data_IF_775778316085
#
_entry.id   IF_775778316085
#
_cell.length_a   1.000
_cell.length_b   1.000
_cell.length_c   1.000
_cell.angle_alpha   90.00
_cell.angle_beta   90.00
_cell.angle_gamma   90.00
#
_symmetry.space_group_name_H-M   'P 1'
#
loop_
_entity.id
_entity.type
_entity.pdbx_description
1 polymer ?
#
# COMPACT_ATOMS: atom_id res chain seq x y z
N UNK A 1 43.11 -2.71 15.98
CA UNK A 1 43.02 -1.71 14.85
C UNK A 1 41.27 -1.37 14.99
N UNK A 2 41.15 -0.12 16.02
CA UNK A 2 39.98 0.50 16.64
C UNK A 2 38.78 0.59 15.34
N UNK A 3 37.41 0.06 15.61
CA UNK A 3 36.46 0.40 15.52
C UNK A 3 35.51 1.59 15.85
N UNK A 4 35.26 2.46 15.33
CA UNK A 4 34.59 3.50 15.95
C UNK A 4 33.03 2.99 15.63
N UNK A 5 32.16 3.25 16.96
CA UNK A 5 30.66 2.64 16.98
C UNK A 5 30.13 4.40 16.63
N UNK A 6 29.66 4.77 15.64
CA UNK A 6 29.07 5.95 14.93
C UNK A 6 27.57 5.69 16.02
N UNK A 7 27.55 6.67 16.86
CA UNK A 7 25.95 7.26 17.66
C UNK A 7 25.16 7.33 16.92
N UNK A 8 23.93 7.63 16.62
CA UNK A 8 22.94 7.60 16.00
C UNK A 8 22.89 9.50 16.81
N UNK A 9 22.28 10.17 15.95
CA UNK A 9 22.10 11.79 16.41
C UNK A 9 20.54 12.00 16.65
N UNK A 10 20.58 12.28 18.11
CA UNK A 10 19.33 12.64 18.39
C UNK A 10 18.80 13.85 17.66
N UNK A 11 17.34 13.49 17.08
CA UNK A 11 16.57 14.94 16.08
C UNK A 11 15.80 15.54 17.70
N UNK A 12 16.64 16.82 17.79
CA UNK A 12 15.92 17.67 18.93
C UNK A 12 14.64 18.25 17.99
N UNK A 13 13.33 17.74 18.24
CA UNK A 13 12.54 18.53 18.31
C UNK A 13 12.38 20.07 18.66
N UNK A 14 11.72 21.20 17.86
CA UNK A 14 11.90 22.32 18.14
C UNK A 14 10.83 22.91 18.93
N UNK A 15 10.40 23.66 20.04
CA UNK A 15 10.44 24.06 21.49
C UNK A 15 9.18 24.81 21.26
N UNK A 16 8.55 24.86 20.23
CA UNK A 16 7.11 25.49 20.03
C UNK A 16 5.84 24.35 20.59
N UNK A 17 5.62 23.70 20.26
CA UNK A 17 4.85 22.53 20.79
C UNK A 17 4.00 22.02 22.20
N UNK A 18 5.21 23.35 22.88
CA UNK A 18 4.94 22.59 24.70
C UNK A 18 4.03 23.96 25.38
N UNK A 19 2.72 24.27 25.02
CA UNK A 19 2.25 25.52 25.29
C UNK A 19 0.74 25.64 25.51
N UNK A 20 0.04 24.46 25.33
CA UNK A 20 -1.20 24.25 25.26
C UNK A 20 -2.04 22.77 26.79
N UNK A 21 -1.22 22.37 26.99
CA UNK A 21 -2.04 21.22 27.64
C UNK A 21 -1.83 22.03 29.49
N UNK A 22 -1.55 23.37 29.95
CA UNK A 22 -1.26 23.08 31.67
C UNK A 22 -2.36 24.51 31.06
N UNK A 23 -3.67 24.73 31.53
CA UNK A 23 -4.46 25.74 32.10
C UNK A 23 -5.75 25.17 32.13
N UNK A 24 -6.49 24.52 32.62
CA UNK A 24 -7.55 24.36 33.43
C UNK A 24 -7.84 23.45 34.81
N UNK A 25 -7.25 23.68 35.36
CA UNK A 25 -7.70 22.95 36.53
C UNK A 25 -7.46 23.78 37.69
N UNK A 26 -7.12 25.34 37.42
CA UNK A 26 -6.80 26.56 38.77
C UNK A 26 -8.42 27.37 38.79
N UNK A 27 -9.68 26.54 38.70
CA UNK A 27 -10.72 27.60 38.58
C UNK A 27 -11.60 27.42 39.35
N UNK A 28 -11.25 25.97 40.31
CA UNK A 28 -12.76 25.58 41.26
C UNK A 28 -12.23 25.43 42.73
N UNK A 29 -11.45 26.21 43.02
CA UNK A 29 -10.83 26.21 44.88
C UNK A 29 -10.90 28.00 45.06
N UNK A 30 -11.74 28.92 44.93
CA UNK A 30 -11.69 30.19 45.75
C UNK A 30 -13.45 30.50 46.03
N UNK A 31 -13.91 30.19 46.44
CA UNK A 31 -15.56 30.41 47.12
C UNK A 31 -15.81 29.97 47.96
N UNK A 32 -14.88 28.99 49.40
CA UNK A 32 -15.64 29.01 50.53
C UNK A 32 -14.71 29.37 51.25
N UNK A 33 -14.42 31.06 51.74
CA UNK A 33 -13.83 31.95 52.96
C UNK A 33 -14.12 33.34 53.15
N UNK A 34 -15.56 33.87 53.36
CA UNK A 34 -15.47 35.19 53.99
C UNK A 34 -16.82 34.79 54.28
N UNK A 35 -17.63 34.66 55.48
CA UNK A 35 -18.29 34.80 56.29
C UNK A 35 -18.27 34.47 57.86
N UNK A 36 -17.61 35.04 58.81
CA UNK A 36 -17.66 34.91 60.08
C UNK A 36 -16.83 36.43 60.48
N UNK A 37 -17.48 37.50 60.83
CA UNK A 37 -17.36 38.08 61.87
C UNK A 37 -18.64 39.42 61.41
N UNK A 38 -19.69 39.36 62.65
CA UNK A 38 -20.03 40.31 63.50
C UNK A 38 -20.92 39.68 64.23
N UNK A 39 -20.43 39.80 65.97
CA UNK A 39 -21.40 39.42 66.69
C UNK A 39 -20.96 40.86 67.73
N UNK A 40 -22.13 41.28 68.00
CA UNK A 40 -21.91 42.10 69.49
C UNK A 40 -22.93 43.08 69.33
N UNK A 41 -23.82 43.28 70.66
CA UNK A 41 -24.35 44.57 70.93
C UNK A 41 -25.94 44.83 71.23
N UNK A 42 -26.52 44.50 71.94
CA UNK A 42 -27.60 45.68 72.43
C UNK A 42 -28.99 44.43 73.30
N UNK A 43 -28.91 43.93 74.22
CA UNK A 43 -29.93 44.30 74.97
C UNK A 43 -30.88 45.28 75.41
N UNK A 44 -31.85 45.32 75.34
CA UNK A 44 -33.34 45.96 76.23
C UNK A 44 -34.41 45.72 75.91
N UNK A 45 -35.03 44.90 76.70
CA UNK A 45 -35.90 44.69 77.92
C UNK A 45 -37.51 45.48 77.29
N UNK A 46 -38.56 44.90 77.94
CA UNK A 46 -39.78 45.11 78.23
C UNK A 46 -40.73 45.18 77.24
N UNK A 47 -41.92 44.89 77.54
CA UNK A 47 -43.18 44.40 77.66
C UNK A 47 -44.06 43.30 77.33
N UNK A 48 -45.23 43.12 78.45
CA UNK A 48 -46.22 42.54 77.90
C UNK A 48 -47.54 43.14 77.32
N UNK A 49 -48.21 42.00 76.59
CA UNK A 49 -49.32 42.08 75.97
C UNK A 49 -49.69 41.02 74.89
N UNK A 50 -51.03 40.09 75.93
CA UNK A 50 -51.89 38.75 75.74
C UNK A 50 -52.45 39.40 74.37
N UNK A 51 -52.29 38.93 73.48
CA UNK A 51 -53.47 38.97 72.07
C UNK A 51 -52.89 37.32 71.36
N UNK A 52 -53.82 36.69 71.68
CA UNK A 52 -54.13 35.36 71.14
C UNK A 52 -53.34 35.68 69.67
N UNK A 53 -52.91 34.67 69.08
CA UNK A 53 -51.90 34.47 67.62
C UNK A 53 -53.56 34.10 66.84
N UNK A 54 -53.67 34.94 65.68
CA UNK A 54 -54.67 34.34 64.60
C UNK A 54 -54.45 33.25 64.23
N UNK A 55 -54.92 31.89 63.93
CA UNK A 55 -54.58 30.79 62.94
C UNK A 55 -54.05 31.05 61.98
N UNK A 56 -52.17 30.57 61.91
CA UNK A 56 -51.47 30.21 61.37
C UNK A 56 -51.77 29.63 59.65
N UNK A 57 -52.54 30.61 58.47
CA UNK A 57 -52.60 29.73 57.33
C UNK A 57 -51.16 29.62 57.33
N UNK A 58 -51.14 27.60 56.86
CA UNK A 58 -50.16 27.46 56.07
C UNK A 58 -50.27 27.89 54.62
N UNK A 59 -49.20 29.01 54.21
CA UNK A 59 -48.98 29.14 53.37
C UNK A 59 -48.06 27.81 52.53
N UNK A 60 -49.00 27.14 52.17
CA UNK A 60 -48.53 26.14 50.85
C UNK A 60 -47.14 26.96 50.50
N UNK A 61 -45.89 26.77 50.51
CA UNK A 61 -44.79 27.03 50.10
C UNK A 61 -44.57 26.23 48.67
N UNK A 62 -45.38 26.42 47.32
CA UNK A 62 -45.43 26.06 46.49
C UNK A 62 -43.54 26.11 45.74
N UNK A 63 -42.89 25.60 45.95
CA UNK A 63 -41.42 25.21 45.46
C UNK A 63 -41.74 25.19 43.76
N UNK A 64 -41.42 26.65 42.79
CA UNK A 64 -41.45 26.60 41.56
C UNK A 64 -39.73 25.72 40.90
N UNK A 65 -40.55 24.48 40.76
CA UNK A 65 -39.68 23.80 40.17
C UNK A 65 -39.26 23.82 38.06
N UNK A 66 -37.72 24.30 38.18
CA UNK A 66 -37.82 24.40 36.66
C UNK A 66 -37.69 22.68 36.12
N UNK A 67 -38.36 22.39 35.19
CA UNK A 67 -38.11 20.81 34.48
C UNK A 67 -37.81 21.08 33.51
N UNK A 68 -36.27 20.63 33.52
CA UNK A 68 -35.47 20.28 31.92
C UNK A 68 -35.90 19.06 31.50
N UNK A 69 -36.84 19.06 29.91
CA UNK A 69 -36.61 18.33 29.50
C UNK A 69 -35.15 17.72 28.96
N UNK A 70 -35.02 16.81 29.09
CA UNK A 70 -33.48 15.53 28.52
C UNK A 70 -33.93 14.92 27.24
N UNK A 71 -33.70 15.19 26.09
CA UNK A 71 -34.06 14.56 24.85
C UNK A 71 -32.62 13.57 24.42
N UNK A 72 -33.07 12.43 24.58
CA UNK A 72 -31.86 11.71 23.85
C UNK A 72 -31.48 12.19 22.55
N UNK A 73 -30.30 12.66 22.28
CA UNK A 73 -29.64 13.28 21.18
C UNK A 73 -28.83 12.24 21.10
N UNK A 74 -28.64 11.87 19.82
CA UNK A 74 -28.02 10.58 19.34
C UNK A 74 -26.54 11.66 19.06
N UNK A 75 -25.31 10.98 19.93
CA UNK A 75 -24.33 11.37 19.70
C UNK A 75 -23.55 10.76 18.53
N UNK A 76 -23.08 11.06 17.83
CA UNK A 76 -21.57 10.43 17.22
C UNK A 76 -20.60 10.80 17.23
N UNK A 77 -19.45 10.14 17.75
CA UNK A 77 -18.32 10.55 18.28
C UNK A 77 -17.44 10.16 16.96
N UNK A 78 -16.94 10.93 16.22
CA UNK A 78 -16.11 10.98 15.04
C UNK A 78 -14.52 11.16 15.57
N UNK A 79 -13.97 9.87 15.51
CA UNK A 79 -12.21 9.84 15.52
C UNK A 79 -11.99 10.37 14.20
N UNK A 80 -11.02 11.34 14.18
CA UNK A 80 -10.38 11.33 12.99
C UNK A 80 -8.84 11.00 13.26
N UNK A 81 -8.61 9.45 12.85
CA UNK A 81 -7.37 9.33 12.40
C UNK A 81 -6.25 9.22 11.10
N UNK A 82 -5.33 10.03 11.22
CA UNK A 82 -4.27 9.63 10.35
C UNK A 82 -4.36 8.04 9.27
N UNK A 83 -4.70 8.08 8.53
CA UNK A 83 -4.63 7.04 7.61
C UNK A 83 -3.54 7.62 5.99
N UNK A 84 -3.00 6.01 5.79
CA UNK A 84 -2.16 6.29 4.62
C UNK A 84 -2.78 4.97 3.19
N UNK A 85 -3.20 5.54 2.28
CA UNK A 85 -3.91 5.12 1.40
C UNK A 85 -3.35 4.39 0.51
N UNK A 86 -2.92 2.95 0.56
CA UNK A 86 -1.61 2.16 -0.55
C UNK A 86 -2.64 1.27 -1.22
N UNK A 87 -1.95 0.91 -2.66
CA UNK A 87 -2.58 0.03 -3.43
C UNK A 87 -2.89 -1.46 -3.05
N UNK A 88 -3.72 -2.04 -3.08
CA UNK A 88 -3.39 -3.24 -2.82
C UNK A 88 -2.61 -4.32 -3.07
N UNK A 89 -2.55 -3.88 -4.61
CA UNK A 89 -1.57 -4.99 -5.43
C UNK A 89 -0.70 -3.91 -6.46
N UNK A 90 0.69 -3.65 -6.13
CA UNK A 90 1.43 -3.01 -6.65
C UNK A 90 2.19 -4.22 -6.97
N UNK A 91 2.84 -3.64 -8.43
CA UNK A 91 4.19 -4.94 -9.66
C UNK A 91 5.17 -3.68 -9.92
N UNK A 92 6.08 -4.22 -9.68
CA UNK A 92 7.20 -3.69 -10.61
C UNK A 92 7.39 -4.78 -11.71
N UNK A 93 7.55 -3.82 -12.55
CA UNK A 93 7.79 -4.77 -13.87
C UNK A 93 9.40 -4.71 -14.43
N UNK A 94 10.11 -5.86 -14.00
CA UNK A 94 11.32 -5.89 -14.56
C UNK A 94 11.38 -5.98 -16.27
N UNK A 95 12.69 -5.93 -16.38
CA UNK A 95 13.79 -6.57 -17.79
C UNK A 95 13.61 -7.78 -17.37
N UNK A 96 13.30 -9.30 -18.29
CA UNK A 96 14.02 -10.44 -18.20
C UNK A 96 14.43 -10.29 -19.31
N UNK A 97 14.97 -9.76 -20.55
CA UNK A 97 16.17 -9.86 -21.53
C UNK A 97 16.96 -8.14 -21.14
N UNK A 98 18.02 -8.51 -22.04
CA UNK A 98 18.85 -7.34 -22.04
C UNK A 98 18.86 -7.07 -23.58
N UNK A 99 19.07 -5.47 -23.37
CA UNK A 99 18.94 -4.68 -24.72
C UNK A 99 18.39 -3.09 -24.65
N UNK A 100 18.36 -2.68 -25.87
CA UNK A 100 17.65 -1.52 -25.84
C UNK A 100 16.44 -1.00 -26.15
N UNK A 101 15.89 -0.31 -25.36
CA UNK A 101 14.29 -0.24 -24.95
C UNK A 101 13.78 0.72 -26.69
N UNK A 102 12.99 -0.08 -27.62
CA UNK A 102 12.04 0.47 -28.76
C UNK A 102 11.62 0.97 -28.50
N UNK A 103 10.38 0.61 -27.84
CA UNK A 103 8.99 0.94 -27.94
C UNK A 103 8.70 1.07 -26.18
N UNK A 104 8.23 2.36 -25.83
CA UNK A 104 7.19 2.63 -24.16
C UNK A 104 6.55 2.84 -24.54
N UNK A 105 5.26 1.93 -24.88
CA UNK A 105 3.66 2.51 -24.47
C UNK A 105 2.86 3.06 -23.37
N UNK A 106 3.61 2.93 -22.01
CA UNK A 106 2.82 3.46 -20.93
C UNK A 106 3.70 4.61 -19.86
N UNK A 107 2.49 5.77 -20.11
CA UNK A 107 2.71 6.50 -19.79
C UNK A 107 2.38 6.46 -17.83
N UNK A 108 3.24 7.51 -17.62
CA UNK A 108 3.05 7.59 -15.79
C UNK A 108 1.49 8.40 -15.64
N UNK A 109 0.63 7.63 -14.87
CA UNK A 109 -1.29 7.76 -14.92
C UNK A 109 -1.77 7.15 -15.96
N UNK A 110 -1.49 6.63 -17.24
CA UNK A 110 -1.96 5.63 -17.80
C UNK A 110 -2.70 4.47 -17.55
N UNK A 111 -3.87 3.82 -17.90
CA UNK A 111 -4.87 3.01 -17.55
C UNK A 111 -4.52 1.92 -18.48
N UNK A 112 -3.95 0.70 -18.17
CA UNK A 112 -4.06 -0.45 -19.17
C UNK A 112 -4.12 -1.75 -18.87
N UNK A 113 -4.43 -2.31 -19.51
CA UNK A 113 -5.07 -4.04 -19.11
C UNK A 113 -4.15 -4.92 -19.20
N UNK A 114 -4.85 -6.20 -19.07
CA UNK A 114 -4.03 -7.32 -18.95
C UNK A 114 -3.76 -7.49 -20.48
N UNK A 115 -2.19 -7.75 -20.24
CA UNK A 115 -1.70 -8.24 -21.49
C UNK A 115 -1.33 -7.32 -22.64
N UNK A 116 -1.41 -6.15 -22.34
CA UNK A 116 -0.84 -4.77 -22.93
C UNK A 116 0.47 -5.01 -22.96
N UNK A 117 1.04 -4.71 -24.33
CA UNK A 117 2.96 -4.25 -24.12
C UNK A 117 2.93 -2.88 -23.51
N UNK A 118 4.10 -3.14 -22.52
CA UNK A 118 3.64 -1.73 -21.99
C UNK A 118 5.98 -1.34 -22.34
N UNK A 119 6.40 -1.96 -22.66
CA UNK A 119 7.74 -1.96 -22.82
C UNK A 119 7.96 -2.98 -23.93
N UNK A 120 8.74 -2.68 -25.13
CA UNK A 120 9.63 -3.23 -25.72
C UNK A 120 10.61 -3.39 -26.18
N UNK A 121 11.60 -4.35 -25.87
CA UNK A 121 12.99 -4.18 -25.99
C UNK A 121 13.81 -4.69 -27.43
N UNK A 122 14.48 -4.14 -28.04
CA UNK A 122 14.93 -4.29 -29.15
C UNK A 122 15.13 -6.19 -29.43
N UNK A 123 14.37 -6.68 -30.69
CA UNK A 123 14.25 -7.90 -30.98
C UNK A 123 15.00 -8.81 -31.74
N UNK A 124 15.78 -7.72 -32.26
CA UNK A 124 16.38 -7.81 -34.10
C UNK A 124 17.70 -9.50 -33.62
N UNK A 125 18.36 -9.45 -32.15
CA UNK A 125 19.65 -10.50 -31.59
C UNK A 125 18.32 -11.72 -31.67
N UNK A 126 17.84 -11.20 -30.54
CA UNK A 126 16.62 -12.45 -30.53
C UNK A 126 15.94 -12.99 -31.36
N UNK A 127 15.22 -12.59 -32.45
CA UNK A 127 14.92 -13.12 -33.62
C UNK A 127 16.23 -13.94 -34.78
N UNK A 128 17.42 -13.16 -34.76
CA UNK A 128 18.37 -14.27 -35.28
C UNK A 128 18.84 -15.45 -34.67
N UNK A 129 18.92 -14.97 -33.37
CA UNK A 129 19.03 -16.59 -32.35
C UNK A 129 17.86 -17.32 -32.59
N UNK A 130 16.33 -16.92 -32.58
CA UNK A 130 15.21 -17.83 -32.77
C UNK A 130 15.54 -18.27 -34.12
N UNK A 131 15.33 -18.03 -35.16
CA UNK A 131 15.73 -18.60 -36.60
C UNK A 131 17.15 -19.52 -36.44
N UNK A 132 17.90 -19.41 -35.85
CA UNK A 132 19.18 -19.93 -36.13
C UNK A 132 18.41 -21.08 -35.16
N UNK A 133 18.09 -21.35 -34.21
CA UNK A 133 17.36 -22.36 -33.75
C UNK A 133 16.56 -23.35 -34.03
N UNK A 134 15.44 -22.59 -34.97
CA UNK A 134 14.43 -23.28 -36.09
C UNK A 134 15.04 -24.07 -36.68
N UNK A 135 16.02 -23.46 -37.47
CA UNK A 135 16.44 -23.91 -38.56
C UNK A 135 17.29 -25.48 -38.10
N UNK A 136 18.25 -25.60 -36.80
CA UNK A 136 18.72 -26.42 -36.37
C UNK A 136 18.03 -27.29 -36.01
N UNK A 137 16.46 -26.93 -35.73
CA UNK A 137 15.37 -27.90 -35.17
C UNK A 137 15.28 -28.69 -36.14
N UNK A 138 14.57 -28.36 -37.16
CA UNK A 138 14.55 -28.96 -38.60
C UNK A 138 14.88 -29.79 -39.15
N UNK A 139 16.99 -29.31 -38.88
CA UNK A 139 17.44 -30.25 -39.76
C UNK A 139 17.56 -31.73 -39.02
N UNK A 140 17.84 -31.49 -37.40
CA UNK A 140 17.37 -32.59 -36.62
C UNK A 140 16.59 -33.65 -36.46
N UNK A 141 15.37 -33.08 -36.85
CA UNK A 141 13.58 -33.48 -37.12
C UNK A 141 13.66 -34.33 -38.31
N UNK A 142 14.48 -33.76 -39.27
CA UNK A 142 14.72 -34.18 -40.92
C UNK A 142 15.47 -35.42 -41.01
N UNK A 143 16.33 -35.41 -39.66
CA UNK A 143 17.81 -36.66 -39.62
C UNK A 143 16.73 -37.86 -38.78
N UNK A 144 16.05 -37.28 -37.60
CA UNK A 144 15.41 -38.52 -36.97
C UNK A 144 14.54 -38.86 -37.56
N UNK A 145 13.72 -38.34 -38.54
CA UNK A 145 12.74 -39.14 -39.94
C UNK A 145 13.35 -39.76 -40.34
N UNK A 146 14.18 -39.76 -40.70
CA UNK A 146 15.37 -40.40 -41.58
C UNK A 146 15.68 -41.68 -40.75
N UNK A 147 16.15 -41.35 -39.94
CA UNK A 147 16.69 -42.28 -38.89
C UNK A 147 15.60 -43.37 -38.31
N UNK A 148 14.62 -43.03 -38.04
CA UNK A 148 13.24 -43.96 -37.86
C UNK A 148 12.83 -44.70 -39.38
N UNK A 149 12.81 -44.17 -40.37
CA UNK A 149 12.37 -45.37 -41.55
C UNK A 149 13.55 -46.15 -41.99
N UNK A 150 14.97 -45.84 -41.35
CA UNK A 150 15.86 -46.36 -41.81
C UNK A 150 15.94 -48.02 -40.53
N UNK A 151 15.42 -47.37 -39.28
CA UNK A 151 15.00 -48.36 -37.94
C UNK A 151 14.37 -49.08 -38.42
N UNK A 152 12.79 -49.19 -39.11
CA UNK A 152 11.99 -49.94 -39.49
C UNK A 152 12.41 -50.66 -40.60
N UNK A 153 13.35 -50.11 -41.61
CA UNK A 153 13.76 -51.26 -42.46
C UNK A 153 15.38 -51.90 -41.89
N UNK A 154 16.02 -52.34 -40.47
CA UNK A 154 16.75 -52.78 -39.74
C UNK A 154 17.78 -52.05 -40.70
N UNK A 155 17.93 -51.41 -40.94
CA UNK A 155 19.40 -50.45 -42.11
C UNK A 155 20.46 -50.08 -41.21
N UNK A 156 19.81 -49.30 -39.72
CA UNK A 156 20.70 -48.60 -38.63
C UNK A 156 20.75 -48.99 -37.37
N UNK A 157 21.77 -49.02 -36.75
CA UNK A 157 21.92 -49.46 -35.62
C UNK A 157 20.48 -49.39 -34.13
N UNK A 158 20.33 -49.69 -33.13
CA UNK A 158 19.50 -49.02 -32.38
C UNK A 158 20.35 -47.75 -31.62
N UNK A 159 21.84 -47.81 -31.19
CA UNK A 159 22.38 -47.00 -31.22
C UNK A 159 22.34 -45.30 -31.92
N UNK A 160 22.21 -45.37 -33.63
CA UNK A 160 22.36 -44.42 -34.36
C UNK A 160 20.71 -43.81 -34.14
N UNK A 161 19.80 -44.61 -33.79
CA UNK A 161 18.43 -44.31 -33.65
C UNK A 161 18.25 -43.70 -32.46
N UNK A 162 18.95 -43.85 -31.13
CA UNK A 162 19.06 -43.11 -30.05
C UNK A 162 19.36 -41.92 -30.29
N UNK A 163 20.75 -41.64 -30.84
CA UNK A 163 21.66 -40.97 -31.25
C UNK A 163 20.82 -39.55 -31.61
N UNK A 164 20.30 -39.52 -32.76
CA UNK A 164 19.50 -39.20 -33.95
C UNK A 164 18.19 -38.27 -33.16
N UNK A 165 17.77 -39.40 -32.57
CA UNK A 165 16.59 -38.99 -31.28
C UNK A 165 17.11 -37.57 -30.45
N UNK A 166 17.88 -37.90 -29.85
CA UNK A 166 18.53 -36.88 -28.61
C UNK A 166 19.15 -35.50 -29.42
N UNK A 167 19.67 -35.98 -30.34
CA UNK A 167 19.94 -34.68 -31.23
C UNK A 167 18.57 -33.74 -31.43
N UNK A 168 17.15 -34.28 -31.66
CA UNK A 168 16.53 -33.78 -32.34
C UNK A 168 15.57 -33.17 -31.18
N UNK A 169 15.69 -33.83 -29.79
CA UNK A 169 15.53 -33.41 -28.31
C UNK A 169 16.15 -32.52 -28.16
N UNK A 170 17.55 -32.33 -28.28
CA UNK A 170 18.30 -30.86 -28.07
C UNK A 170 18.31 -30.25 -28.74
N UNK A 171 17.81 -29.94 -29.94
CA UNK A 171 17.23 -29.04 -31.06
C UNK A 171 16.04 -28.27 -30.60
N UNK A 172 15.04 -29.27 -29.90
CA UNK A 172 13.85 -28.64 -29.91
C UNK A 172 13.54 -27.99 -28.64
N UNK A 173 14.78 -28.31 -27.30
CA UNK A 173 14.65 -27.41 -26.05
C UNK A 173 15.88 -26.33 -26.07
N UNK A 174 16.14 -26.00 -27.80
CA UNK A 174 17.07 -24.97 -27.82
C UNK A 174 16.20 -24.10 -28.92
N UNK A 175 15.56 -24.20 -29.42
CA UNK A 175 14.49 -23.94 -30.12
C UNK A 175 13.56 -23.19 -28.88
N UNK A 176 12.58 -23.87 -27.97
CA UNK A 176 11.87 -23.38 -26.70
C UNK A 176 12.89 -22.18 -26.03
N UNK A 177 13.73 -22.35 -26.14
CA UNK A 177 14.67 -21.49 -25.12
C UNK A 177 14.51 -20.13 -25.87
N UNK A 178 14.84 -19.97 -27.12
CA UNK A 178 14.66 -19.17 -28.36
C UNK A 178 13.55 -18.50 -28.33
N UNK A 179 12.41 -18.78 -28.36
CA UNK A 179 11.07 -18.19 -28.44
C UNK A 179 10.68 -18.20 -26.99
N UNK A 180 11.18 -18.55 -25.70
CA UNK A 180 10.68 -17.71 -24.46
C UNK A 180 11.44 -16.55 -24.62
N UNK A 181 12.65 -16.10 -24.99
CA UNK A 181 13.57 -15.44 -24.60
C UNK A 181 13.11 -14.60 -25.92
N UNK A 182 12.81 -14.55 -27.05
CA UNK A 182 11.68 -13.51 -27.47
C UNK A 182 10.65 -13.11 -27.04
N UNK A 183 9.95 -13.58 -26.52
CA UNK A 183 8.56 -13.25 -25.93
C UNK A 183 8.69 -12.68 -24.53
N UNK A 184 9.88 -13.06 -23.64
CA UNK A 184 10.01 -12.07 -22.81
C UNK A 184 10.76 -10.40 -23.50
N UNK A 185 11.02 -10.02 -24.48
CA UNK A 185 11.45 -9.09 -24.70
C UNK A 185 10.30 -7.86 -24.84
N UNK A 186 9.05 -8.41 -24.55
CA UNK A 186 7.60 -8.05 -24.30
C UNK A 186 7.74 -7.65 -22.74
N UNK A 187 7.62 -6.65 -22.35
CA UNK A 187 6.68 -6.00 -20.62
C UNK A 187 5.63 -6.34 -21.07
N UNK A 188 4.87 -7.09 -20.18
CA UNK A 188 3.23 -6.88 -20.57
C UNK A 188 2.68 -6.88 -19.44
N UNK A 189 1.08 -6.07 -19.44
CA UNK A 189 0.58 -5.69 -17.61
C UNK A 189 0.31 -7.27 -17.22
N UNK A 190 0.42 -7.76 -16.30
CA UNK A 190 -0.06 -8.57 -15.73
C UNK A 190 -1.82 -8.87 -15.49
N UNK A 191 -2.38 -7.60 -15.15
CA UNK A 191 -3.54 -7.52 -14.75
C UNK A 191 -3.74 -6.09 -15.23
N UNK A 192 -4.88 -5.37 -15.24
CA UNK A 192 -5.80 -4.48 -15.55
C UNK A 192 -5.65 -3.43 -14.72
N UNK A 193 -4.85 -2.04 -14.61
CA UNK A 193 -3.99 -1.00 -13.68
C UNK A 193 -3.75 0.22 -14.50
N UNK A 194 -3.11 0.97 -13.32
CA UNK A 194 -2.66 2.08 -13.94
C UNK A 194 -1.18 2.22 -13.51
N UNK A 195 -0.41 3.13 -14.17
CA UNK A 195 1.38 3.16 -14.13
C UNK A 195 1.48 4.26 -13.26
N UNK A 196 2.01 3.59 -12.15
CA UNK A 196 2.36 5.27 -11.24
C UNK A 196 3.50 5.76 -11.36
N UNK A 197 4.82 4.64 -11.56
CA UNK A 197 5.92 4.91 -12.06
C UNK A 197 6.84 4.69 -13.12
N UNK A 198 7.27 5.50 -13.78
CA UNK A 198 8.54 5.15 -14.68
C UNK A 198 9.43 5.47 -14.95
N UNK A 199 10.46 4.22 -14.97
CA UNK A 199 11.83 4.26 -14.20
C UNK A 199 12.94 4.01 -16.09
N UNK A 200 12.35 4.26 -16.57
CA UNK A 200 13.28 4.12 -17.77
C UNK A 200 12.22 5.07 -19.14
N UNK A 201 13.47 5.22 -20.09
CA UNK A 201 13.33 6.23 -21.20
C UNK A 201 13.21 5.23 -22.50
N UNK A 202 12.41 5.38 -23.90
CA UNK A 202 12.85 5.26 -24.96
C UNK A 202 14.69 5.23 -25.42
N UNK A 203 15.01 4.58 -26.22
CA UNK A 203 16.91 4.28 -26.10
C UNK A 203 17.55 4.26 -25.12
N UNK A 204 17.21 3.47 -23.86
CA UNK A 204 18.00 3.37 -22.65
C UNK A 204 18.28 1.59 -22.83
N UNK A 205 19.32 1.51 -22.22
CA UNK A 205 20.07 -0.06 -21.82
C UNK A 205 19.27 -0.48 -20.89
N UNK A 206 18.31 -1.48 -21.18
CA UNK A 206 17.70 -2.31 -20.03
C UNK A 206 18.99 -3.32 -19.83
N UNK A 207 18.72 -4.03 -18.42
CA UNK A 207 19.80 -5.37 -18.27
C UNK A 207 19.04 -5.82 -17.63
N UNK A 208 18.64 -7.39 -17.28
CA UNK A 208 17.66 -8.35 -17.02
C UNK A 208 17.79 -8.28 -14.90
N UNK A 209 16.79 -8.16 -15.07
CA UNK A 209 16.58 -7.52 -13.17
C UNK A 209 16.30 -6.36 -12.97
N UNK A 210 16.31 -5.48 -14.04
CA UNK A 210 16.36 -3.72 -13.77
C UNK A 210 14.48 -3.22 -13.83
N UNK A 211 14.23 -3.14 -12.88
CA UNK A 211 13.11 -2.39 -12.66
C UNK A 211 12.66 -1.24 -13.88
N UNK A 212 11.75 -1.36 -14.55
CA UNK A 212 10.99 -0.45 -15.53
C UNK A 212 10.05 0.30 -15.26
N UNK A 213 9.12 -0.38 -14.93
CA UNK A 213 7.94 0.15 -14.56
C UNK A 213 7.11 0.01 -12.93
N UNK A 214 6.31 0.87 -12.62
CA UNK A 214 5.50 0.14 -11.68
C UNK A 214 4.05 0.36 -11.91
N UNK A 215 3.39 -0.64 -11.28
CA UNK A 215 1.74 -0.79 -12.03
C UNK A 215 1.12 -1.05 -10.80
N UNK A 216 -0.12 -0.50 -10.80
CA UNK A 216 -1.24 -0.56 -9.23
C UNK A 216 -2.37 -0.84 -9.81
N UNK A 217 -3.02 -1.49 -8.78
CA UNK A 217 -4.53 -2.14 -8.74
C UNK A 217 -5.30 -0.82 -8.41
N UNK A 218 -5.59 0.04 -9.26
CA UNK A 218 -6.59 1.53 -8.72
C UNK A 218 -7.70 1.45 -7.99
N UNK A 219 -8.12 -0.03 -8.36
CA UNK A 219 -10.09 -0.49 -8.41
C UNK A 219 -9.97 -0.69 -6.55
N UNK A 220 -8.68 -1.47 -6.26
CA UNK A 220 -8.74 -1.93 -5.05
C UNK A 220 -7.70 -1.00 -4.09
N UNK A 221 -8.27 -0.58 -3.07
CA UNK A 221 -7.19 0.44 -2.60
C UNK A 221 -7.70 -0.11 -0.78
N UNK A 222 -6.20 -0.53 0.07
CA UNK A 222 -5.94 -0.59 1.38
C UNK A 222 -5.70 0.75 2.42
N UNK A 223 -6.31 0.93 3.69
CA UNK A 223 -6.57 1.86 3.98
C UNK A 223 -5.67 1.28 5.59
N UNK A 224 -4.43 1.87 5.78
CA UNK A 224 -3.93 1.51 7.26
C UNK A 224 -3.91 2.89 8.11
N UNK A 225 -4.70 2.35 9.25
CA UNK A 225 -4.88 3.82 10.01
C UNK A 225 -3.57 3.34 10.99
N UNK A 226 -2.92 4.47 11.90
CA UNK A 226 -1.94 4.69 12.49
C UNK A 226 -2.40 5.34 14.13
#
# INVERSE_FOLDING_TARGET
>A
MRRRERRPTEQRLPAEQRRHVITDTARRRAGILRLLAVALGGAVAVTCGGGAPPPATSVERTAAVRLLHLQARRAVDIARLPADVQPKRPAVLAAEVGGVIERLAAEEGAKVRAGDTLVSIDTRALEQALAEADALFRRAQADFERAEQLAERRSITRQQLIDARAAHDVAAARLETARLQLSKSQVKAPWDGTVAVRRVEVGDFAVPGQPLLELVDTARLKVRAF
#
